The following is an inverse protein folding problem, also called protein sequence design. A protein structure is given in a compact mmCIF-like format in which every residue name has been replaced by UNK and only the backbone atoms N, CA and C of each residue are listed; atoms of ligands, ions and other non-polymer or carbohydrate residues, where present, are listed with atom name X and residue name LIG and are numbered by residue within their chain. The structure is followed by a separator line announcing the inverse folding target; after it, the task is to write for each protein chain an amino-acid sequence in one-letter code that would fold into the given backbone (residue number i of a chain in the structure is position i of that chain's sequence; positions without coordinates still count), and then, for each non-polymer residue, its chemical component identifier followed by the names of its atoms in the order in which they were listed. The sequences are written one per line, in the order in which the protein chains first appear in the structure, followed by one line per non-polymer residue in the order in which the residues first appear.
data_IF_253381081732
#
_entry.id   IF_253381081732
#
_cell.length_a   1.000
_cell.length_b   1.000
_cell.length_c   1.000
_cell.angle_alpha   90.00
_cell.angle_beta   90.00
_cell.angle_gamma   90.00
#
_symmetry.space_group_name_H-M   'P 1'
#
loop_
_entity.id
_entity.type
_entity.pdbx_description
1 polymer ?
#
# COMPACT_ATOMS: atom_id res chain seq x y z
N UNK A 1 -18.05 -11.11 5.09
CA UNK A 1 -17.63 -11.94 3.76
C UNK A 1 -16.15 -11.29 3.78
N UNK A 2 -15.07 -11.35 3.27
CA UNK A 2 -13.97 -11.38 2.92
C UNK A 2 -14.09 -10.70 2.14
N UNK A 3 -12.93 -9.44 1.80
CA UNK A 3 -12.40 -8.44 0.90
C UNK A 3 -12.14 -9.27 -0.09
N UNK A 4 -12.29 -8.61 -1.44
CA UNK A 4 -11.27 -9.37 -2.82
C UNK A 4 -10.47 -8.23 -3.38
N UNK A 5 -9.97 -8.17 -4.26
CA UNK A 5 -9.79 -7.24 -5.08
C UNK A 5 -10.39 -6.67 -6.00
N UNK A 6 -10.14 -4.91 -5.56
CA UNK A 6 -10.84 -4.28 -5.76
C UNK A 6 -11.67 -3.34 -4.77
N UNK A 7 -11.95 -4.11 -3.93
CA UNK A 7 -12.62 -3.38 -2.73
C UNK A 7 -11.82 -2.84 -2.17
N UNK A 8 -12.33 -1.59 -1.68
CA UNK A 8 -11.57 -0.66 -0.28
C UNK A 8 -11.40 -1.26 0.76
N UNK A 9 -10.09 -0.99 1.25
CA UNK A 9 -9.42 -1.86 2.44
C UNK A 9 -10.16 -1.04 3.50
N UNK A 10 -11.04 0.33 3.77
CA UNK A 10 -11.52 0.93 4.65
C UNK A 10 -12.67 1.74 3.85
N UNK A 11 -13.48 2.39 5.20
CA UNK A 11 -14.28 3.24 4.55
C UNK A 11 -14.14 4.06 3.56
N UNK A 12 -15.01 4.49 2.68
CA UNK A 12 -15.48 5.69 1.79
C UNK A 12 -14.59 6.96 2.02
N UNK A 13 -13.25 7.62 1.09
CA UNK A 13 -12.49 8.48 1.35
C UNK A 13 -13.47 9.83 1.89
N UNK A 14 -13.09 10.86 2.54
CA UNK A 14 -13.32 11.91 2.60
C UNK A 14 -12.47 13.12 1.90
N UNK A 15 -13.20 13.98 1.56
CA UNK A 15 -11.96 15.18 0.77
C UNK A 15 -11.20 15.86 1.92
N UNK A 16 -9.81 15.97 1.80
CA UNK A 16 -8.96 15.72 0.85
C UNK A 16 -8.46 14.08 0.43
N UNK A 17 -8.84 12.71 1.59
CA UNK A 17 -8.42 11.50 1.46
C UNK A 17 -8.49 10.94 0.26
N UNK A 18 -7.65 10.05 0.07
CA UNK A 18 -6.97 9.07 -0.67
C UNK A 18 -8.17 7.82 -0.76
N UNK A 19 -8.59 7.04 -1.80
CA UNK A 19 -9.52 5.81 -1.83
C UNK A 19 -8.76 4.96 -1.93
N UNK A 20 -7.98 4.07 -0.49
CA UNK A 20 -7.77 3.10 -0.88
C UNK A 20 -8.17 1.82 -1.26
N UNK A 21 -7.23 0.74 -2.47
CA UNK A 21 -8.16 -0.46 -2.76
C UNK A 21 -7.43 -1.48 -2.25
N UNK A 22 -7.61 -2.53 -2.86
CA UNK A 22 -6.77 -3.73 -2.39
C UNK A 22 -6.57 -4.30 -4.30
N UNK A 23 -5.47 -4.28 -4.80
CA UNK A 23 -4.75 -4.23 -6.02
C UNK A 23 -4.64 -5.55 -6.73
N UNK A 24 -4.37 -6.61 -5.84
CA UNK A 24 -4.36 -8.08 -5.65
C UNK A 24 -4.98 -8.83 -4.65
N UNK A 25 -5.45 -9.94 -5.13
CA UNK A 25 -6.03 -11.00 -3.77
C UNK A 25 -4.81 -11.12 -2.76
N UNK A 26 -3.60 -11.41 -3.04
CA UNK A 26 -2.19 -11.51 -1.82
C UNK A 26 -2.67 -10.46 -1.14
N UNK A 27 -2.51 -8.86 -1.67
CA UNK A 27 -2.72 -7.82 -0.87
C UNK A 27 -3.79 -8.05 0.71
N UNK A 28 -4.98 -8.63 -0.45
CA UNK A 28 -5.89 -8.82 0.54
C UNK A 28 -5.65 -10.13 1.94
N UNK A 29 -5.19 -10.89 1.68
CA UNK A 29 -4.45 -11.81 2.68
C UNK A 29 -3.34 -11.58 3.38
N UNK A 30 -2.57 -10.99 2.62
CA UNK A 30 -1.17 -10.01 4.08
C UNK A 30 -1.66 -8.76 4.84
N UNK A 31 -2.87 -7.82 4.13
CA UNK A 31 -3.50 -7.14 4.59
C UNK A 31 -4.24 -7.50 6.31
N UNK A 32 -4.76 -8.30 5.94
CA UNK A 32 -5.64 -9.22 7.33
C UNK A 32 -4.56 -9.91 8.09
N UNK A 33 -3.82 -10.41 7.77
CA UNK A 33 -2.61 -10.50 8.47
C UNK A 33 -2.17 -9.82 9.25
N UNK A 34 -1.70 -8.46 8.87
CA UNK A 34 -1.02 -7.34 8.95
C UNK A 34 -2.16 -6.82 10.41
N UNK A 35 -3.09 -7.16 10.02
CA UNK A 35 -4.31 -6.24 11.01
C UNK A 35 -4.28 -7.26 12.28
N UNK A 36 -4.24 -8.33 12.17
CA UNK A 36 -4.63 -9.26 12.98
C UNK A 36 -3.03 -9.43 13.64
N UNK A 37 -1.57 -9.17 13.33
CA UNK A 37 -0.70 -9.57 14.20
C UNK A 37 0.06 -8.19 14.69
N UNK A 38 -0.18 -7.06 13.91
CA UNK A 38 0.47 -5.09 14.34
C UNK A 38 -0.71 -4.45 14.00
N UNK A 39 -1.96 -4.56 14.47
CA UNK A 39 -2.74 -3.82 14.10
C UNK A 39 -2.48 -2.03 14.48
N UNK A 40 -1.65 -2.15 15.64
CA UNK A 40 -1.26 -0.55 15.85
C UNK A 40 -0.63 0.17 14.24
N UNK A 41 0.31 -0.91 13.95
CA UNK A 41 1.13 -0.25 13.18
C UNK A 41 0.46 -0.31 11.44
N UNK A 42 -0.81 -1.20 11.30
CA UNK A 42 -1.09 -1.19 9.97
C UNK A 42 -2.00 -0.13 10.01
N UNK A 43 -2.62 0.68 11.15
CA UNK A 43 -3.68 1.72 11.27
C UNK A 43 -3.02 2.75 11.08
N UNK A 44 -1.75 2.91 11.35
CA UNK A 44 -1.03 4.35 10.97
C UNK A 44 -0.03 4.21 9.49
N UNK A 45 0.00 2.89 8.99
CA UNK A 45 0.28 2.89 7.74
C UNK A 45 -0.92 3.25 6.57
N UNK A 46 -2.26 2.42 7.17
CA UNK A 46 -3.51 2.79 6.46
C UNK A 46 -3.39 4.72 6.69
N UNK A 47 -3.39 4.92 7.37
CA UNK A 47 -3.64 7.01 7.66
C UNK A 47 -2.47 7.67 6.48
N UNK A 48 -1.25 6.74 6.65
CA UNK A 48 -0.22 7.45 5.36
C UNK A 48 -0.78 7.33 4.30
N UNK A 49 -0.94 6.00 3.92
CA UNK A 49 -1.53 5.87 2.72
C UNK A 49 -2.79 6.52 2.49
N UNK A 50 -3.45 6.72 3.05
CA UNK A 50 -4.98 7.77 2.97
C UNK A 50 -4.88 8.83 2.99
N UNK A 51 -3.67 9.53 3.21
CA UNK A 51 -3.41 11.08 3.70
C UNK A 51 -2.28 11.17 3.00
N UNK A 52 -1.14 10.99 2.45
CA UNK A 52 -0.27 11.61 2.29
C UNK A 52 0.62 10.03 1.61
N UNK A 53 0.39 9.51 0.01
CA UNK A 53 0.82 8.41 -0.08
C UNK A 53 1.93 8.76 -0.97
N UNK A 54 2.66 9.59 -1.03
CA UNK A 54 3.81 9.89 -1.75
C UNK A 54 4.25 10.84 -0.85
N UNK A 55 4.20 10.88 0.39
CA UNK A 55 5.25 11.49 1.22
C UNK A 55 6.32 11.27 1.54
N UNK A 56 7.66 12.42 1.25
CA UNK A 56 8.82 11.79 1.28
C UNK A 56 9.20 12.61 3.29
N UNK A 57 7.98 12.71 4.38
CA UNK A 57 8.53 13.17 5.25
C UNK A 57 8.69 12.20 6.24
N UNK A 58 8.84 10.54 5.73
CA UNK A 58 9.17 9.63 7.16
C UNK A 58 9.71 8.68 5.93
N UNK A 59 10.87 9.26 4.96
CA UNK A 59 11.47 9.02 3.81
C UNK A 59 12.00 7.15 4.60
N UNK A 60 12.48 6.94 5.87
CA UNK A 60 12.65 6.03 6.64
C UNK A 60 11.85 4.59 6.30
N UNK A 61 10.45 5.18 6.36
CA UNK A 61 9.53 4.20 6.43
C UNK A 61 8.73 4.02 4.78
N UNK A 62 8.72 5.57 4.23
CA UNK A 62 7.72 5.23 3.20
C UNK A 62 8.80 5.88 2.17
N UNK A 63 9.28 5.39 0.80
CA UNK A 63 9.70 5.64 0.13
C UNK A 63 9.31 4.90 -1.62
N UNK A 64 9.45 5.51 -2.54
CA UNK A 64 9.14 4.82 -3.53
C UNK A 64 10.32 3.67 -3.68
N UNK A 65 10.09 3.03 -4.53
CA UNK A 65 10.85 1.76 -5.03
C UNK A 65 11.41 2.03 -6.50
N UNK A 66 12.44 1.75 -6.69
CA UNK A 66 13.51 1.27 -8.13
C UNK A 66 13.34 0.17 -8.83
N UNK A 67 14.16 1.00 -9.81
CA UNK A 67 14.30 -0.05 -10.98
C UNK A 67 12.90 -0.82 -11.34
N UNK A 68 12.94 -2.45 -11.61
CA UNK A 68 11.75 -3.05 -11.79
C UNK A 68 10.69 -3.30 -11.19
N UNK A 69 10.44 -2.62 -9.73
CA UNK A 69 9.43 -2.15 -9.20
C UNK A 69 9.43 -0.82 -8.92
N UNK A 70 9.61 0.19 -10.02
CA UNK A 70 9.59 1.25 -9.67
C UNK A 70 7.84 1.82 -10.28
N UNK A 71 7.28 1.08 -10.92
CA UNK A 71 6.02 1.12 -11.97
C UNK A 71 5.28 -0.02 -11.65
N UNK A 72 3.81 0.40 -11.43
CA UNK A 72 3.10 -1.04 -11.46
C UNK A 72 2.27 -0.59 -12.73
N UNK A 73 2.04 -1.58 -13.67
CA UNK A 73 0.96 -1.42 -15.19
C UNK A 73 -0.32 -2.13 -14.57
N UNK A 74 -1.43 -0.74 -13.73
CA UNK A 74 -2.80 -1.00 -13.62
C UNK A 74 -3.87 -0.43 -14.55
N UNK A 75 -4.67 -1.51 -15.17
CA UNK A 75 -5.25 -1.09 -16.41
C UNK A 75 -4.95 -0.44 -17.36
N UNK A 76 -3.51 -0.63 -17.77
CA UNK A 76 -3.20 0.03 -19.21
C UNK A 76 -2.56 1.27 -18.67
N UNK A 77 -2.29 1.44 -17.35
CA UNK A 77 -1.71 2.56 -16.72
C UNK A 77 -0.34 2.27 -16.38
N UNK A 78 0.43 3.15 -16.72
CA UNK A 78 1.95 2.81 -15.48
C UNK A 78 1.94 3.51 -14.01
N UNK A 79 1.64 3.21 -13.14
CA UNK A 79 1.73 4.03 -12.17
C UNK A 79 2.89 4.29 -10.97
N UNK A 80 3.38 5.06 -9.99
CA UNK A 80 4.12 4.93 -9.34
C UNK A 80 4.07 3.64 -8.20
N UNK A 81 5.24 3.26 -7.73
CA UNK A 81 4.93 1.96 -6.91
C UNK A 81 5.90 2.57 -6.00
N UNK A 82 5.30 2.34 -4.57
CA UNK A 82 6.13 2.94 -3.23
C UNK A 82 5.98 1.46 -2.66
N UNK A 83 6.71 1.83 -1.44
CA UNK A 83 6.63 1.26 -0.03
C UNK A 83 6.61 1.25 1.21
N UNK A 84 5.81 0.99 2.70
CA UNK A 84 5.91 1.28 3.46
C UNK A 84 6.03 0.41 4.31
N UNK A 85 7.00 0.71 5.23
CA UNK A 85 7.75 0.05 6.38
C UNK A 85 6.84 -0.01 7.28
N UNK A 86 5.77 -1.26 7.54
CA UNK A 86 5.04 -1.35 8.72
C UNK A 86 5.68 -1.21 9.85
N UNK A 87 6.52 -2.72 10.17
CA UNK A 87 7.66 -3.26 11.11
C UNK A 87 8.56 -3.18 10.61
N UNK A 88 9.16 -3.92 11.51
CA UNK A 88 11.08 -3.78 11.23
C UNK A 88 11.31 -4.40 9.92
N UNK A 89 10.58 -5.88 10.16
CA UNK A 89 10.29 -6.97 8.07
C UNK A 89 9.06 -6.61 8.17
N UNK A 90 7.97 -6.04 8.55
CA UNK A 90 6.88 -5.84 7.38
C UNK A 90 6.85 -4.69 6.51
N UNK A 91 6.09 -5.10 4.88
CA UNK A 91 6.22 -4.30 4.41
C UNK A 91 4.70 -3.95 3.31
N UNK A 92 4.14 -3.11 3.35
CA UNK A 92 3.27 -2.91 2.19
C UNK A 92 3.70 -1.95 1.29
N UNK A 93 3.39 -2.94 0.15
CA UNK A 93 3.94 -2.41 -1.47
C UNK A 93 2.29 -1.47 -2.10
N UNK A 94 2.62 -0.39 -2.72
CA UNK A 94 1.34 0.19 -3.40
C UNK A 94 1.64 1.14 -4.44
N UNK A 95 0.54 1.09 -5.04
CA UNK A 95 0.50 1.75 -6.67
C UNK A 95 -0.23 2.90 -7.02
N UNK A 96 0.37 4.22 -6.82
CA UNK A 96 -0.22 5.43 -6.42
C UNK A 96 -1.00 6.12 -8.26
N UNK A 97 -2.28 6.22 -7.90
CA UNK A 97 -3.08 7.06 -9.08
C UNK A 97 -3.25 8.14 -8.86
N UNK A 98 -2.86 9.43 -9.01
CA UNK A 98 -2.91 10.41 -8.62
C UNK A 98 -4.74 11.22 -9.32
N UNK A 99 -4.25 10.64 -10.76
CA UNK A 99 -6.07 11.23 -11.69
C UNK A 99 -7.01 10.69 -11.07
N UNK A 100 -7.45 9.47 -10.17
CA UNK A 100 -8.19 9.06 -9.41
C UNK A 100 -8.26 9.46 -8.33
N UNK A 101 -7.21 9.66 -7.88
CA UNK A 101 -6.70 9.78 -6.24
C UNK A 101 -7.18 8.24 -5.75
N UNK A 102 -6.33 7.01 -6.02
CA UNK A 102 -7.02 5.74 -5.71
C UNK A 102 -5.41 5.53 -5.27
N UNK A 103 -4.90 4.54 -4.31
CA UNK A 103 -4.31 3.97 -3.58
C UNK A 103 -3.96 2.12 -4.05
N UNK A 104 -3.32 1.64 -4.88
CA UNK A 104 -3.52 0.17 -4.84
C UNK A 104 -2.86 -0.07 -4.16
N UNK A 105 -3.00 -1.44 -3.24
CA UNK A 105 -2.61 -2.09 -2.26
C UNK A 105 -2.12 -3.03 -2.57
N UNK A 106 -0.80 -3.83 -3.43
CA UNK A 106 -0.40 -5.22 -4.30
C UNK A 106 0.24 -6.00 -3.66
N UNK A 107 0.99 -5.39 -2.19
CA UNK A 107 1.75 -6.59 -1.36
C UNK A 107 0.97 -5.72 -0.02
N UNK A 108 1.09 -7.18 0.87
CA UNK A 108 1.11 -6.75 2.38
C UNK A 108 1.87 -8.44 3.04
N UNK A 109 2.86 -7.91 3.74
CA UNK A 109 3.36 -8.98 4.44
C UNK A 109 4.15 -8.37 5.88
N UNK A 110 4.39 -9.21 6.82
CA UNK A 110 5.13 -9.19 7.96
C UNK A 110 6.46 -9.69 7.95
N UNK A 111 6.82 -9.99 7.19
CA UNK A 111 7.94 -10.80 6.05
C UNK A 111 8.77 -9.41 5.51
N UNK A 112 9.87 -9.53 5.43
CA UNK A 112 10.90 -9.17 4.55
C UNK A 112 10.93 -9.50 2.68
N UNK A 113 10.28 -8.45 2.19
CA UNK A 113 10.59 -8.90 0.80
C UNK A 113 11.73 -9.50 0.24
N UNK A 114 11.44 -10.42 -0.52
CA UNK A 114 12.96 -10.70 -0.94
C UNK A 114 13.67 -10.33 -2.01
N UNK A 115 12.33 -9.86 -2.77
CA UNK A 115 12.70 -8.84 -4.33
C UNK A 115 12.75 -7.38 -4.49
N UNK A 116 13.01 -6.90 -2.92
CA UNK A 116 13.07 -5.37 -2.18
C UNK A 116 14.24 -5.16 -3.71
N UNK A 117 13.80 -4.15 -3.57
CA UNK A 117 14.77 -3.22 -4.65
C UNK A 117 15.83 -2.31 -3.70
N UNK A 118 16.98 -1.79 -3.95
CA UNK A 118 17.60 -1.08 -3.25
C UNK A 118 18.37 -0.31 -3.90
#
# INVERSE_FOLDING_TARGET
MSPKRGDRVTVPPSDPEWDVRFGTTDAVRGWEELCRLALPNTRRCLEALRSAPCSRAQHCRQHRLRGDLATHRHSGVDLEQWEYEVTSGGRVRYAVDPDKRVVWVLYASLRHPKDTAR
#
